data_IF_368449082952
#
_entry.id   IF_368449082952
#
_cell.length_a   1.000
_cell.length_b   1.000
_cell.length_c   1.000
_cell.angle_alpha   90.00
_cell.angle_beta   90.00
_cell.angle_gamma   90.00
#
_symmetry.space_group_name_H-M   'P 1'
#
loop_
_entity.id
_entity.type
_entity.pdbx_description
1 polymer ?
#
# COMPACT_ATOMS: atom_id res chain seq x y z
N UNK A 1 8.07 -6.00 3.24
CA UNK A 1 7.60 -6.16 4.20
C UNK A 1 6.92 -6.90 5.07
N UNK A 2 5.85 -6.76 3.97
CA UNK A 2 4.84 -7.58 4.45
C UNK A 2 4.92 -9.15 4.77
N UNK A 3 5.71 -9.84 4.54
CA UNK A 3 6.08 -11.58 4.58
C UNK A 3 7.95 -11.04 5.02
N UNK A 4 8.07 -9.85 5.81
CA UNK A 4 9.77 -9.86 6.20
C UNK A 4 9.42 -10.52 7.78
N UNK A 5 10.72 -11.40 7.97
CA UNK A 5 10.70 -11.67 9.16
C UNK A 5 10.92 -11.15 10.57
N UNK A 6 11.59 -10.09 10.08
CA UNK A 6 11.58 -9.27 11.21
C UNK A 6 10.56 -7.50 11.33
N UNK A 7 10.26 -7.46 12.82
CA UNK A 7 9.46 -6.05 12.70
C UNK A 7 10.18 -4.97 11.93
N UNK A 8 9.58 -4.31 11.41
CA UNK A 8 9.85 -2.95 10.03
C UNK A 8 9.16 -2.07 11.35
N UNK A 9 9.25 -0.65 11.11
CA UNK A 9 8.75 0.39 11.89
C UNK A 9 7.39 0.64 10.66
N UNK A 10 7.15 0.61 9.76
CA UNK A 10 6.58 0.96 8.64
C UNK A 10 6.43 0.63 7.46
N UNK A 11 5.50 0.94 6.45
CA UNK A 11 5.58 0.74 4.86
C UNK A 11 4.63 1.76 4.22
N UNK A 12 5.58 2.78 3.62
CA UNK A 12 4.77 3.41 2.68
C UNK A 12 5.06 2.91 1.05
N UNK A 13 3.60 3.02 0.47
CA UNK A 13 3.79 2.29 -0.91
C UNK A 13 2.88 3.73 -1.55
N UNK A 14 3.55 4.37 -2.43
CA UNK A 14 3.76 5.35 -3.26
C UNK A 14 3.48 4.98 -4.67
N UNK A 15 2.07 5.24 -5.16
CA UNK A 15 1.63 4.84 -6.50
C UNK A 15 2.01 3.69 -6.93
N UNK A 16 1.48 2.24 -6.68
CA UNK A 16 1.87 1.15 -6.26
C UNK A 16 0.42 0.08 -6.23
N UNK A 17 0.58 -1.45 -6.12
CA UNK A 17 -0.35 -2.28 -6.44
C UNK A 17 0.37 -3.63 -5.54
N UNK A 18 -0.99 -4.35 -4.93
CA UNK A 18 -0.29 -5.32 -4.64
C UNK A 18 -0.05 -6.12 -5.28
N UNK A 19 0.62 -6.76 -5.93
CA UNK A 19 0.85 -8.07 -7.26
C UNK A 19 1.05 -9.27 -6.88
N UNK A 20 1.60 -9.60 -5.66
CA UNK A 20 1.99 -10.76 -5.43
C UNK A 20 0.56 -11.39 -4.62
N UNK A 21 -0.40 -11.07 -3.63
CA UNK A 21 -0.69 -11.14 -2.91
C UNK A 21 -1.34 -12.90 -2.67
N UNK A 22 -1.50 -13.69 -3.86
CA UNK A 22 -2.12 -14.80 -3.60
C UNK A 22 -0.53 -15.95 -3.50
N UNK A 23 0.76 -15.14 -3.09
CA UNK A 23 1.88 -15.88 -3.18
C UNK A 23 2.89 -15.36 -2.05
N UNK A 24 2.49 -14.23 -0.81
CA UNK A 24 2.92 -14.01 -0.33
C UNK A 24 3.01 -14.73 1.11
N UNK A 25 3.52 -15.14 1.71
CA UNK A 25 3.78 -15.40 2.91
C UNK A 25 3.98 -14.44 3.92
N UNK A 26 2.56 -13.89 4.59
CA UNK A 26 2.49 -12.84 5.57
C UNK A 26 3.26 -13.27 6.66
N UNK A 27 4.08 -12.67 7.13
CA UNK A 27 4.66 -13.10 8.47
C UNK A 27 3.80 -11.86 9.89
N UNK A 28 3.81 -12.57 10.48
CA UNK A 28 2.97 -12.19 12.16
C UNK A 28 4.12 -11.35 12.88
N UNK A 29 5.14 -10.68 12.81
CA UNK A 29 6.11 -9.83 13.11
C UNK A 29 5.60 -8.32 12.50
N UNK A 30 4.90 -8.19 11.73
CA UNK A 30 4.78 -7.42 10.72
C UNK A 30 3.21 -6.95 10.87
N UNK A 31 1.85 -7.30 11.09
CA UNK A 31 1.18 -7.28 11.56
C UNK A 31 0.33 -6.26 11.83
N UNK A 32 1.02 -5.20 12.90
CA UNK A 32 0.75 -4.32 13.62
C UNK A 32 1.66 -2.75 13.17
N UNK A 33 2.35 -3.18 11.61
CA UNK A 33 3.13 -1.84 11.39
C UNK A 33 2.33 -0.92 10.89
N UNK A 34 2.39 -0.14 10.76
CA UNK A 34 1.44 1.03 10.00
C UNK A 34 2.08 1.09 8.80
N UNK A 35 0.71 1.42 7.59
CA UNK A 35 1.19 1.32 6.61
C UNK A 35 0.49 2.46 6.15
N UNK A 36 0.95 3.01 5.22
CA UNK A 36 1.03 4.53 4.42
C UNK A 36 0.56 4.06 2.88
N UNK A 37 -0.73 4.15 2.29
CA UNK A 37 -0.40 4.04 0.87
C UNK A 37 -1.55 5.47 0.28
N UNK A 38 0.02 6.08 -0.70
CA UNK A 38 -0.66 6.96 -1.29
C UNK A 38 -0.39 7.12 -2.92
N UNK A 39 -1.45 7.41 -3.53
CA UNK A 39 -1.68 7.20 -5.14
C UNK A 39 -2.09 9.00 -5.82
N UNK A 40 -1.93 9.01 -6.82
CA UNK A 40 -2.61 10.01 -7.97
C UNK A 40 -4.26 9.71 -8.81
N UNK A 41 -5.13 10.55 -8.38
CA UNK A 41 -5.88 10.12 -9.43
C UNK A 41 -6.26 10.30 -10.60
N UNK A 42 -5.25 10.46 -11.27
CA UNK A 42 -4.83 10.98 -12.77
C UNK A 42 -3.79 9.71 -13.16
N UNK A 43 -3.58 8.82 -12.17
CA UNK A 43 -2.23 8.17 -12.68
C UNK A 43 -2.42 7.33 -13.83
N UNK A 44 -2.18 7.88 -15.09
CA UNK A 44 -2.23 6.73 -16.37
C UNK A 44 -1.69 4.94 -16.54
N UNK A 45 -0.19 5.27 -15.56
CA UNK A 45 0.63 3.92 -15.20
C UNK A 45 -0.21 3.17 -14.56
N UNK A 46 -0.49 3.14 -13.46
CA UNK A 46 -0.86 2.17 -12.32
C UNK A 46 -1.60 3.04 -11.90
N UNK A 47 -3.15 2.80 -12.19
CA UNK A 47 -4.96 3.26 -11.99
C UNK A 47 -5.02 3.10 -10.20
N UNK A 48 -5.40 4.00 -10.10
CA UNK A 48 -6.16 4.11 -8.78
C UNK A 48 -6.63 3.29 -7.98
N UNK A 49 -7.51 2.78 -8.47
CA UNK A 49 -8.30 1.92 -8.45
C UNK A 49 -7.32 0.59 -7.69
N UNK A 50 -5.96 0.25 -8.35
CA UNK A 50 -5.55 -0.48 -8.12
C UNK A 50 -4.69 -0.38 -6.08
N UNK A 51 -4.59 0.93 -6.20
CA UNK A 51 -3.98 1.13 -4.53
C UNK A 51 -5.41 1.33 -3.54
N UNK A 52 -6.39 1.11 -4.12
CA UNK A 52 -8.05 1.30 -3.07
C UNK A 52 -7.98 -0.53 -3.03
N UNK A 53 -8.07 -1.43 -3.94
CA UNK A 53 -7.89 -2.76 -3.64
C UNK A 53 -6.34 -2.89 -2.89
N UNK A 54 -5.73 -2.70 -3.08
CA UNK A 54 -4.27 -3.03 -2.18
C UNK A 54 -5.18 -2.72 -0.89
N UNK A 55 -5.40 -1.03 -0.24
CA UNK A 55 -6.09 -0.79 1.07
C UNK A 55 -7.06 -1.50 1.34
N UNK A 56 -8.59 -1.69 0.77
CA UNK A 56 -9.36 -3.05 1.24
C UNK A 56 -8.97 -4.27 1.59
N UNK A 57 -7.98 -4.60 0.79
CA UNK A 57 -7.42 -5.98 0.87
C UNK A 57 -6.91 -6.31 2.21
N UNK A 58 -6.01 -5.68 2.36
CA UNK A 58 -4.77 -5.34 3.53
C UNK A 58 -5.79 -4.61 5.24
N UNK A 59 -6.53 -3.64 4.53
CA UNK A 59 -7.98 -3.45 5.78
C UNK A 59 -8.34 -5.07 6.35
N UNK A 60 -9.09 -5.52 5.54
CA UNK A 60 -9.56 -6.62 5.53
C UNK A 60 -9.00 -7.79 6.30
N UNK A 61 -7.63 -8.18 5.90
CA UNK A 61 -6.67 -8.82 6.73
C UNK A 61 -6.74 -8.31 8.09
N UNK A 62 -6.80 -7.09 8.52
CA UNK A 62 -6.51 -6.34 9.91
C UNK A 62 -5.22 -5.47 9.73
N UNK A 63 -4.59 -5.14 8.77
CA UNK A 63 -3.67 -3.99 8.75
C UNK A 63 -4.10 -3.13 9.08
N UNK A 64 -3.22 -1.92 9.87
CA UNK A 64 -3.54 -0.36 10.02
C UNK A 64 -3.35 0.19 8.69
N UNK A 65 -3.68 0.50 7.98
CA UNK A 65 -3.69 1.12 7.14
C UNK A 65 -4.38 2.98 6.91
N UNK A 66 -3.33 3.85 6.48
CA UNK A 66 -4.13 4.65 6.02
C UNK A 66 -3.79 4.92 4.44
N UNK A 67 -4.77 5.86 3.60
CA UNK A 67 -4.65 6.10 2.46
C UNK A 67 -4.87 7.45 1.77
N UNK A 68 -3.81 7.69 1.30
CA UNK A 68 -4.31 8.97 0.42
C UNK A 68 -4.33 9.25 -0.88
N UNK A 69 -5.07 9.74 -1.53
CA UNK A 69 -5.00 10.16 -3.13
C UNK A 69 -4.90 11.58 -3.18
N UNK A 70 -4.39 12.24 -4.35
CA UNK A 70 -4.04 13.15 -5.11
C UNK A 70 -4.68 13.63 -6.42
N UNK A 71 -4.70 14.76 -6.69
CA UNK A 71 -5.46 14.87 -8.19
C UNK A 71 -3.91 15.60 -8.72
N UNK A 72 -3.15 13.69 -9.12
CA UNK A 72 -1.99 14.25 -9.75
C UNK A 72 -2.10 13.31 -10.90
N UNK A 73 -0.87 12.67 -11.82
CA UNK A 73 -0.62 11.20 -12.14
C UNK A 73 0.25 10.88 -11.85
N UNK A 74 0.88 10.03 -12.45
CA UNK A 74 1.81 8.55 -11.97
C UNK A 74 3.23 10.04 -11.27
N UNK A 75 3.50 10.40 -10.47
CA UNK A 75 4.48 11.42 -9.48
C UNK A 75 4.20 11.31 -8.43
N UNK A 76 5.32 12.46 -7.41
CA UNK A 76 5.01 12.87 -6.67
C UNK A 76 4.47 14.16 -6.51
N UNK A 77 4.12 15.08 -5.87
CA UNK A 77 3.87 16.52 -5.34
C UNK A 77 5.46 17.46 -5.09
N UNK A 78 4.65 18.61 -5.37
CA UNK A 78 6.19 19.31 -4.56
C UNK A 78 5.79 20.14 -3.62
N UNK A 79 7.09 20.28 -2.59
CA UNK A 79 6.57 20.60 -1.31
C UNK A 79 6.35 21.98 -1.47
#
# INVERSE_FOLDING_TARGET
>A
ALGYPQRLAGLMALSTYLATNDHINYNAANKDMPILIEHGTHDPVVPVVLGEQAQNFLSEKGYSVVYHTYPMAHQVCMP
#
